data_IF_901499375113
#
_entry.id   IF_901499375113
#
_cell.length_a   1.000
_cell.length_b   1.000
_cell.length_c   1.000
_cell.angle_alpha   90.00
_cell.angle_beta   90.00
_cell.angle_gamma   90.00
#
_symmetry.space_group_name_H-M   'P 1'
#
loop_
_entity.id
_entity.type
_entity.pdbx_description
1 polymer ?
#
# COMPACT_ATOMS: atom_id res chain seq x y z
N UNK A 1 10.24 -27.48 8.36
CA UNK A 1 10.10 -26.17 8.90
C UNK A 1 10.19 -26.44 10.28
N UNK A 2 11.40 -26.34 10.51
CA UNK A 2 12.30 -26.28 12.47
C UNK A 2 11.90 -24.41 12.73
N UNK A 3 11.96 -24.62 14.20
CA UNK A 3 12.59 -23.49 14.77
C UNK A 3 13.52 -22.61 13.95
N UNK A 4 13.13 -21.46 14.08
CA UNK A 4 14.33 -21.09 12.72
C UNK A 4 14.25 -20.53 11.06
N UNK A 5 13.30 -21.53 10.58
CA UNK A 5 13.57 -21.97 9.08
C UNK A 5 12.82 -20.70 8.33
N UNK A 6 13.01 -20.42 7.60
CA UNK A 6 11.69 -19.59 6.56
C UNK A 6 11.42 -20.37 5.47
N UNK A 7 10.03 -20.30 5.17
CA UNK A 7 9.74 -21.06 4.51
C UNK A 7 8.23 -20.22 3.93
N UNK A 8 7.93 -20.46 2.62
CA UNK A 8 6.76 -20.58 1.68
C UNK A 8 5.61 -21.06 2.05
N UNK A 9 4.49 -20.46 2.23
CA UNK A 9 3.78 -21.28 2.65
C UNK A 9 2.38 -20.65 1.13
N UNK A 10 1.78 -21.20 0.37
CA UNK A 10 0.77 -21.10 -0.64
C UNK A 10 -0.39 -21.39 -0.44
N UNK A 11 -1.38 -21.15 -1.07
CA UNK A 11 -2.82 -21.40 -0.89
C UNK A 11 -3.66 -20.43 0.46
N UNK A 12 -3.28 -19.23 1.05
CA UNK A 12 -3.83 -18.51 1.80
C UNK A 12 -4.19 -17.64 1.63
N UNK A 13 -5.53 -16.40 1.63
CA UNK A 13 -5.93 -15.99 1.01
C UNK A 13 -5.73 -14.62 2.47
N UNK A 14 -5.98 -15.18 3.87
CA UNK A 14 -6.32 -14.41 4.67
C UNK A 14 -5.20 -13.72 5.92
N UNK A 15 -3.71 -14.29 4.91
CA UNK A 15 -2.35 -13.67 6.08
C UNK A 15 -2.13 -12.54 5.64
N UNK A 16 -1.65 -11.71 6.08
CA UNK A 16 -1.09 -10.46 6.03
C UNK A 16 -0.10 -10.36 6.48
N UNK A 17 1.33 -9.28 5.76
CA UNK A 17 2.12 -9.00 6.16
C UNK A 17 2.27 -8.28 7.96
N UNK A 18 2.23 -9.23 8.81
CA UNK A 18 2.32 -8.96 10.37
C UNK A 18 1.46 -9.70 11.40
N UNK A 19 1.24 -10.86 10.42
CA UNK A 19 0.47 -11.84 10.95
C UNK A 19 0.88 -12.92 11.98
N UNK A 20 0.66 -13.52 12.89
CA UNK A 20 0.85 -14.21 13.36
C UNK A 20 0.25 -15.85 13.15
N UNK A 21 1.30 -16.45 12.35
CA UNK A 21 0.89 -18.32 12.58
C UNK A 21 0.80 -18.94 14.11
N UNK A 22 -0.26 -19.14 14.63
CA UNK A 22 -0.40 -20.16 15.64
C UNK A 22 -0.79 -19.06 16.82
N UNK A 23 -0.17 -18.90 18.30
CA UNK A 23 -0.30 -18.60 19.38
C UNK A 23 0.16 -17.32 19.38
N UNK A 24 -0.64 -16.15 19.32
CA UNK A 24 0.23 -15.22 19.57
C UNK A 24 0.75 -15.22 20.49
N UNK A 25 1.70 -14.17 20.80
CA UNK A 25 2.84 -14.03 22.00
C UNK A 25 2.30 -12.54 22.15
N UNK A 26 2.23 -12.59 23.70
CA UNK A 26 2.08 -11.82 24.70
C UNK A 26 2.80 -10.38 24.57
N UNK A 27 3.84 -11.14 24.06
CA UNK A 27 5.00 -9.70 24.47
C UNK A 27 5.30 -9.09 22.79
N UNK A 28 5.10 -9.11 21.90
CA UNK A 28 5.36 -8.98 20.77
C UNK A 28 4.05 -7.51 21.00
N UNK A 29 4.37 -6.34 21.21
CA UNK A 29 3.17 -5.22 20.86
C UNK A 29 3.45 -5.67 19.15
N UNK A 30 2.09 -5.47 18.53
CA UNK A 30 1.89 -5.68 17.24
C UNK A 30 2.82 -3.91 16.17
N UNK A 31 3.90 -4.75 15.34
CA UNK A 31 4.74 -4.03 14.77
C UNK A 31 4.09 -2.73 14.33
N UNK A 32 4.71 -1.77 15.02
CA UNK A 32 3.58 -0.39 14.89
C UNK A 32 3.97 0.67 13.78
N UNK A 33 3.30 0.34 12.99
CA UNK A 33 3.84 0.57 11.54
C UNK A 33 3.49 2.07 12.02
N UNK A 34 5.43 2.91 11.87
CA UNK A 34 4.79 3.98 11.68
C UNK A 34 4.10 4.91 11.08
N UNK A 35 3.18 6.14 11.84
CA UNK A 35 2.32 6.82 10.92
C UNK A 35 2.81 7.42 9.71
N UNK A 36 2.87 7.59 8.30
CA UNK A 36 2.97 7.76 7.30
C UNK A 36 3.11 9.71 7.51
N UNK A 37 4.15 10.33 7.41
CA UNK A 37 4.44 11.34 8.01
C UNK A 37 3.82 12.41 6.10
N UNK A 38 4.05 11.71 4.84
CA UNK A 38 4.12 12.62 3.71
C UNK A 38 2.41 12.06 2.99
N UNK A 39 1.79 13.07 2.99
CA UNK A 39 0.35 12.94 1.73
C UNK A 39 1.09 13.30 0.47
N UNK A 40 -0.07 12.97 -0.16
CA UNK A 40 0.12 13.43 -2.04
C UNK A 40 -1.01 12.90 -2.10
N UNK A 41 -2.04 13.70 -2.74
CA UNK A 41 -2.74 13.52 -4.40
C UNK A 41 -2.58 12.66 -5.24
N UNK A 42 -2.90 11.85 -5.84
CA UNK A 42 -2.78 10.91 -7.26
C UNK A 42 -3.92 10.74 -7.84
N UNK A 43 -3.86 11.09 -9.20
CA UNK A 43 -4.92 11.30 -10.36
C UNK A 43 -4.16 10.32 -11.38
N UNK A 44 -5.28 9.23 -12.01
CA UNK A 44 -5.26 8.85 -13.31
C UNK A 44 -4.86 10.18 -14.75
N UNK A 45 -4.18 9.76 -15.51
CA UNK A 45 -4.35 10.31 -16.54
C UNK A 45 -5.65 10.31 -17.39
N UNK A 46 -6.35 9.75 -17.06
CA UNK A 46 -7.52 9.57 -17.88
C UNK A 46 -8.60 9.19 -16.11
N UNK A 47 -9.34 9.72 -16.64
CA UNK A 47 -10.37 9.83 -15.87
C UNK A 47 -11.33 8.30 -15.39
N UNK A 48 -11.79 7.66 -16.45
CA UNK A 48 -12.24 6.83 -17.18
C UNK A 48 -11.49 5.61 -16.37
N UNK A 49 -9.97 5.65 -16.06
CA UNK A 49 -9.30 4.86 -15.13
C UNK A 49 -9.24 4.52 -13.73
N UNK A 50 -9.99 5.74 -13.48
CA UNK A 50 -10.09 5.63 -11.77
C UNK A 50 -10.25 4.47 -10.78
N UNK A 51 -11.28 3.82 -11.24
CA UNK A 51 -11.66 2.63 -10.86
C UNK A 51 -10.26 1.50 -11.13
N UNK A 52 -9.65 1.34 -11.76
CA UNK A 52 -8.92 0.96 -12.12
C UNK A 52 -7.35 1.13 -11.32
N UNK A 53 -6.87 2.24 -11.07
CA UNK A 53 -6.35 2.73 -10.32
C UNK A 53 -6.45 2.26 -8.84
N UNK A 54 -7.46 2.27 -8.27
CA UNK A 54 -8.36 2.50 -6.72
C UNK A 54 -8.35 0.72 -6.59
N UNK A 55 -8.21 -0.14 -7.90
CA UNK A 55 -7.65 -1.82 -7.65
C UNK A 55 -6.66 -2.22 -7.62
N UNK A 56 -5.40 -0.82 -8.40
CA UNK A 56 -4.43 -1.20 -8.23
C UNK A 56 -3.48 -0.98 -6.94
N UNK A 57 -4.17 0.29 -6.42
CA UNK A 57 -3.65 1.03 -4.96
C UNK A 57 -3.81 -0.17 -4.21
N UNK A 58 -5.25 -0.68 -4.29
CA UNK A 58 -5.91 -1.97 -2.95
C UNK A 58 -4.74 -3.18 -3.25
N UNK A 59 -4.61 -3.48 -4.08
CA UNK A 59 -3.55 -4.52 -4.71
C UNK A 59 -2.04 -4.12 -4.08
N UNK A 60 -1.62 -3.59 -4.05
CA UNK A 60 -0.34 -3.18 -3.72
C UNK A 60 -0.13 -2.76 -1.69
N UNK A 61 -2.01 -2.27 -1.63
CA UNK A 61 -1.86 -2.27 0.10
C UNK A 61 -1.45 -3.70 0.37
N UNK A 62 -2.21 -4.53 -0.02
CA UNK A 62 -2.41 -5.75 0.08
C UNK A 62 -0.77 -6.15 0.83
N UNK A 63 0.04 -6.51 -0.90
CA UNK A 63 1.09 -7.24 -0.55
C UNK A 63 2.31 -5.75 0.17
N UNK A 64 2.37 -4.81 0.26
CA UNK A 64 2.79 -3.62 1.53
C UNK A 64 1.83 -2.64 2.42
N UNK A 65 1.63 -3.49 3.51
CA UNK A 65 0.62 -2.98 4.27
C UNK A 65 1.41 -1.62 5.12
N UNK A 66 2.56 -1.06 4.42
CA UNK A 66 3.34 0.27 4.47
C UNK A 66 2.27 1.24 4.07
N UNK A 67 2.17 0.80 2.74
CA UNK A 67 1.40 1.92 1.96
C UNK A 67 0.15 2.04 2.53
N UNK A 68 -0.76 3.35 2.47
CA UNK A 68 -2.03 3.41 3.18
C UNK A 68 -2.58 4.21 1.80
N UNK A 69 -3.58 4.30 1.81
CA UNK A 69 -4.64 5.06 1.00
C UNK A 69 -5.99 5.47 1.29
N UNK A 70 -6.08 6.59 1.22
CA UNK A 70 -7.59 7.26 1.32
C UNK A 70 -8.02 8.05 0.27
N UNK A 71 -9.26 8.14 0.27
CA UNK A 71 -10.14 8.59 -0.80
C UNK A 71 -10.79 9.75 -0.06
N UNK A 72 -10.66 11.00 -0.28
CA UNK A 72 -11.24 12.33 0.24
C UNK A 72 -12.71 12.38 -0.24
N UNK A 73 -13.38 12.64 0.78
CA UNK A 73 -15.40 12.46 0.52
C UNK A 73 -15.66 13.61 0.40
N UNK A 74 -15.04 14.75 0.18
CA UNK A 74 -15.01 16.47 0.07
C UNK A 74 -14.69 16.80 -1.02
N UNK A 75 -13.58 16.36 -1.72
CA UNK A 75 -12.58 16.81 -2.81
C UNK A 75 -12.96 15.42 -3.86
N UNK A 76 -12.91 14.28 -3.58
CA UNK A 76 -13.59 13.24 -4.41
C UNK A 76 -12.07 12.60 -4.75
N UNK A 77 -11.01 13.57 -4.20
CA UNK A 77 -9.42 13.01 -4.69
C UNK A 77 -9.18 12.14 -3.48
N UNK A 78 -8.00 10.79 -4.71
CA UNK A 78 -6.82 10.16 -3.87
C UNK A 78 -6.16 10.45 -3.22
N UNK A 79 -6.19 10.18 -1.85
CA UNK A 79 -4.92 10.58 -1.30
C UNK A 79 -4.19 9.73 -0.75
N UNK A 80 -2.78 9.52 -1.46
CA UNK A 80 -2.21 8.26 -0.66
C UNK A 80 -0.99 8.83 0.33
N UNK A 81 -0.58 8.23 1.58
CA UNK A 81 -0.08 8.55 2.68
C UNK A 81 1.79 7.77 2.42
N UNK A 82 2.80 8.19 2.45
CA UNK A 82 3.81 8.04 1.79
C UNK A 82 5.03 8.22 3.59
N UNK A 83 5.85 7.15 3.29
CA UNK A 83 7.04 7.69 4.12
C UNK A 83 7.97 8.83 3.35
N UNK A 84 7.97 8.32 2.22
CA UNK A 84 8.99 9.32 1.69
C UNK A 84 8.93 9.67 -0.18
N UNK A 85 9.67 10.64 -0.59
CA UNK A 85 9.63 10.72 -1.85
C UNK A 85 9.98 9.40 -3.04
N UNK A 86 11.15 8.35 -2.42
CA UNK A 86 11.40 7.19 -2.52
C UNK A 86 10.30 6.60 -3.55
N UNK A 87 9.37 6.60 -2.30
CA UNK A 87 8.45 5.58 -2.05
C UNK A 87 7.34 5.65 -3.55
N UNK A 88 6.93 7.25 -3.69
CA UNK A 88 6.09 7.35 -4.31
C UNK A 88 6.31 7.33 -5.79
N UNK A 89 7.78 7.55 -6.26
CA UNK A 89 8.14 7.36 -7.47
C UNK A 89 8.15 5.73 -7.67
N UNK A 90 8.53 5.10 -6.93
CA UNK A 90 8.91 3.47 -7.28
C UNK A 90 6.67 3.09 -7.30
N UNK A 91 6.01 3.60 -6.38
CA UNK A 91 4.36 3.28 -6.52
C UNK A 91 4.07 4.11 -8.08
N UNK A 92 4.18 5.30 -8.44
CA UNK A 92 4.08 5.58 -10.11
C UNK A 92 4.90 4.84 -11.13
N UNK A 93 5.92 4.13 -10.86
CA UNK A 93 6.58 3.35 -11.85
C UNK A 93 6.07 1.91 -11.80
N UNK A 94 5.75 1.22 -10.47
CA UNK A 94 4.17 0.31 -10.44
C UNK A 94 3.39 -0.27 -11.08
N UNK A 95 2.43 0.73 -10.81
CA UNK A 95 1.23 1.35 -11.23
C UNK A 95 1.49 1.56 -12.77
N UNK A 96 2.42 2.12 -13.41
CA UNK A 96 2.73 2.23 -15.23
C UNK A 96 3.11 0.62 -15.78
N UNK A 97 4.39 0.42 -14.92
CA UNK A 97 4.71 -1.16 -15.43
C UNK A 97 3.56 -2.02 -15.05
N UNK A 98 3.10 -2.15 -13.99
CA UNK A 98 2.36 -3.71 -13.84
C UNK A 98 0.64 -3.46 -14.04
N UNK A 99 0.67 -2.03 -14.21
CA UNK A 99 -1.11 -1.89 -14.43
C UNK A 99 -1.41 -0.97 -15.31
N UNK A 100 -0.75 -0.43 -16.07
CA UNK A 100 -0.78 0.15 -17.52
C UNK A 100 -1.51 1.31 -16.61
N UNK A 101 -1.52 1.98 -15.72
CA UNK A 101 -2.18 3.00 -15.36
C UNK A 101 -0.91 4.43 -15.09
N UNK A 102 -1.23 5.16 -15.96
CA UNK A 102 -0.69 6.44 -15.84
C UNK A 102 -1.36 7.31 -14.90
N UNK A 103 -0.66 7.52 -13.19
CA UNK A 103 -1.06 8.54 -12.69
C UNK A 103 -0.25 9.70 -12.76
N UNK A 104 -0.68 11.12 -11.89
CA UNK A 104 0.03 12.01 -11.92
C UNK A 104 -0.23 12.33 -10.09
N UNK A 105 1.07 12.38 -9.48
CA UNK A 105 0.63 12.72 -8.06
C UNK A 105 1.45 14.13 -7.74
N UNK A 106 0.28 14.95 -7.46
CA UNK A 106 0.70 16.40 -6.91
C UNK A 106 1.68 16.40 -6.05
N UNK A 107 1.91 17.57 -5.26
CA UNK A 107 2.59 17.98 -4.71
C UNK A 107 2.50 17.36 -2.99
N UNK A 108 3.43 16.92 -2.57
CA UNK A 108 3.44 16.53 -1.20
C UNK A 108 3.38 17.36 -0.18
N UNK A 109 2.61 17.03 0.22
CA UNK A 109 1.64 17.80 1.91
C UNK A 109 2.26 17.15 2.77
N UNK A 110 2.79 17.97 4.26
CA UNK A 110 3.53 17.18 5.36
C UNK A 110 2.33 17.64 6.51
#
# INVERSE_FOLDING_TARGET
VVANDIAIIEDIEELRIGDYLGVKPCLIQGLSHQHPALKSSVRPDKPEERSKLISALNVLFIEDPSLSFSINSYSDELEISLYGLTQKEIIQTLLEERFSVKTHFDEIKT
#
